data_IF_310796051209
#
_entry.id   IF_310796051209
#
_cell.length_a   1.000
_cell.length_b   1.000
_cell.length_c   1.000
_cell.angle_alpha   90.00
_cell.angle_beta   90.00
_cell.angle_gamma   90.00
#
_symmetry.space_group_name_H-M   'P 1'
#
loop_
_entity.id
_entity.type
_entity.pdbx_description
1 polymer ?
#
# COMPACT_ATOMS: atom_id res chain seq x y z
N UNK A 1 18.88 19.58 -11.72
CA UNK A 1 20.18 18.85 -11.80
C UNK A 1 20.41 17.86 -11.94
N UNK A 2 20.99 17.00 -13.03
CA UNK A 2 21.20 15.40 -13.22
C UNK A 2 22.59 15.17 -12.55
N UNK A 3 22.71 13.82 -12.50
CA UNK A 3 23.81 13.69 -11.61
C UNK A 3 24.78 12.65 -12.63
N UNK A 4 25.54 13.31 -13.24
CA UNK A 4 26.51 12.74 -14.70
C UNK A 4 27.74 12.22 -13.76
N UNK A 5 28.44 11.95 -12.79
CA UNK A 5 29.60 11.94 -12.43
C UNK A 5 29.20 11.75 -10.65
N UNK A 6 30.59 10.89 -10.00
CA UNK A 6 30.31 10.60 -8.81
C UNK A 6 30.77 11.98 -7.73
N UNK A 7 31.41 12.57 -8.47
CA UNK A 7 31.10 14.29 -8.12
C UNK A 7 30.24 15.33 -7.76
N UNK A 8 29.31 14.86 -8.52
CA UNK A 8 27.78 15.48 -8.08
C UNK A 8 27.37 14.59 -6.98
N UNK A 9 27.21 13.66 -7.13
CA UNK A 9 26.68 12.74 -5.93
C UNK A 9 27.47 13.11 -4.57
N UNK A 10 28.18 13.10 -4.25
CA UNK A 10 29.21 13.66 -3.21
C UNK A 10 29.18 15.16 -2.98
N UNK A 11 28.91 16.60 -3.91
CA UNK A 11 28.64 17.48 -3.65
C UNK A 11 27.18 17.32 -3.11
N UNK A 12 26.47 16.39 -3.71
CA UNK A 12 24.51 17.21 -2.92
C UNK A 12 25.00 16.14 -1.72
N UNK A 13 25.48 15.40 -1.48
CA UNK A 13 26.19 14.76 -0.02
C UNK A 13 26.33 16.06 1.09
N UNK A 14 27.56 16.67 0.33
CA UNK A 14 28.17 17.64 1.25
C UNK A 14 27.52 18.57 1.49
N UNK A 15 26.29 19.27 0.36
CA UNK A 15 25.74 20.56 0.39
C UNK A 15 24.50 20.46 1.59
N UNK A 16 24.07 19.46 2.29
CA UNK A 16 23.58 19.26 3.50
C UNK A 16 23.26 17.85 3.93
N UNK A 17 24.01 17.94 5.10
CA UNK A 17 24.22 16.54 5.97
C UNK A 17 22.93 15.74 6.11
N UNK A 18 23.09 14.56 5.86
CA UNK A 18 21.64 13.88 6.06
C UNK A 18 20.67 14.50 7.72
N UNK A 19 21.42 14.50 8.52
CA UNK A 19 20.97 14.82 10.18
C UNK A 19 20.52 16.05 10.43
N UNK A 20 20.99 17.44 8.86
CA UNK A 20 20.33 18.45 9.21
C UNK A 20 19.08 18.41 7.92
N UNK A 21 18.46 17.37 7.29
CA UNK A 21 17.79 17.57 6.18
C UNK A 21 16.19 17.86 7.29
N UNK A 22 15.78 19.17 7.04
CA UNK A 22 14.24 19.01 7.43
C UNK A 22 13.57 17.65 7.04
N UNK A 23 13.38 16.37 7.17
CA UNK A 23 12.42 15.61 6.48
C UNK A 23 11.70 14.81 7.76
N UNK A 24 10.35 14.96 7.21
CA UNK A 24 9.15 14.21 7.70
C UNK A 24 10.19 13.24 8.84
N UNK A 25 9.31 12.73 9.86
CA UNK A 25 10.20 11.51 10.48
C UNK A 25 9.72 10.78 10.43
N UNK A 26 7.94 10.37 9.98
CA UNK A 26 6.87 9.52 9.65
C UNK A 26 6.49 9.65 8.33
N UNK A 27 6.19 8.12 7.75
CA UNK A 27 5.04 8.33 6.68
C UNK A 27 4.34 9.22 6.75
N UNK A 28 3.52 8.89 8.04
CA UNK A 28 2.42 10.02 8.07
C UNK A 28 2.42 11.26 8.31
N UNK A 29 3.76 11.68 8.70
CA UNK A 29 3.90 13.40 8.36
C UNK A 29 4.16 13.71 7.20
N UNK A 30 4.64 12.77 6.40
CA UNK A 30 4.91 13.24 5.19
C UNK A 30 3.97 13.46 4.08
N UNK A 31 3.15 12.52 4.78
CA UNK A 31 1.82 12.80 3.87
C UNK A 31 0.91 13.62 4.39
N UNK A 32 0.96 14.14 5.43
CA UNK A 32 0.17 14.91 6.03
C UNK A 32 0.89 16.49 5.93
N UNK A 33 1.83 16.54 5.42
CA UNK A 33 2.61 18.09 4.85
C UNK A 33 2.47 18.36 3.42
N UNK A 34 2.49 16.94 2.57
CA UNK A 34 1.82 17.07 0.94
C UNK A 34 0.31 17.40 1.04
N UNK A 35 -0.10 16.82 1.64
CA UNK A 35 -1.78 17.23 1.68
C UNK A 35 -2.25 17.90 2.34
N UNK A 36 -1.30 18.68 3.24
CA UNK A 36 -1.51 20.37 3.42
C UNK A 36 -1.02 21.52 2.91
N UNK A 37 -0.13 21.14 1.55
CA UNK A 37 0.19 22.30 1.03
C UNK A 37 -0.50 22.21 -0.31
N UNK A 38 -1.15 21.40 -0.84
CA UNK A 38 -1.35 20.77 -2.10
C UNK A 38 -2.74 19.91 -1.75
N UNK A 39 -3.93 20.61 -0.72
CA UNK A 39 -5.43 19.53 -0.57
C UNK A 39 -6.07 19.06 -1.66
N UNK A 40 -6.51 19.65 -2.65
CA UNK A 40 -6.99 19.44 -3.76
C UNK A 40 -6.84 18.87 -5.01
N UNK A 41 -5.22 19.11 -4.98
CA UNK A 41 -4.16 18.59 -5.89
C UNK A 41 -4.59 17.15 -6.02
N UNK A 42 -4.98 16.49 -7.09
CA UNK A 42 -4.28 15.17 -7.95
C UNK A 42 -3.60 14.11 -7.28
N UNK A 43 -3.71 13.10 -6.43
CA UNK A 43 -2.51 12.39 -5.63
C UNK A 43 -2.40 10.92 -6.54
N UNK A 44 -3.71 10.03 -6.36
CA UNK A 44 -4.01 8.85 -6.48
C UNK A 44 -5.16 8.96 -7.88
N UNK A 45 -4.60 8.24 -8.67
CA UNK A 45 -5.50 7.99 -10.18
C UNK A 45 -5.66 6.41 -10.47
N UNK A 46 -7.10 5.65 -10.22
CA UNK A 46 -6.56 4.48 -10.55
C UNK A 46 -7.57 3.82 -11.48
N UNK A 47 -7.60 3.13 -12.65
CA UNK A 47 -8.38 2.59 -13.67
C UNK A 47 -8.07 0.96 -13.59
N UNK A 48 -9.40 0.76 -13.51
CA UNK A 48 -9.57 -1.28 -13.62
C UNK A 48 -9.55 -1.50 -15.30
N UNK A 49 -9.59 -1.03 -15.81
CA UNK A 49 -10.40 -1.10 -17.13
C UNK A 49 -9.40 -0.43 -18.47
N UNK A 50 -8.39 -0.90 -19.53
CA UNK A 50 -7.93 -0.24 -20.12
C UNK A 50 -8.84 0.03 -21.55
N UNK A 51 -9.21 1.25 -21.88
CA UNK A 51 -10.09 2.10 -22.71
C UNK A 51 -10.53 3.27 -22.60
N UNK A 52 -10.50 3.85 -23.87
CA UNK A 52 -11.04 5.86 -22.92
C UNK A 52 -12.37 5.91 -22.20
N UNK A 53 -13.46 5.27 -23.05
CA UNK A 53 -14.29 5.36 -21.69
C UNK A 53 -14.70 4.45 -20.75
N UNK A 54 -13.45 3.75 -19.51
CA UNK A 54 -13.91 3.11 -18.64
C UNK A 54 -13.50 4.10 -17.63
N UNK A 55 -14.29 4.09 -16.45
CA UNK A 55 -14.23 4.62 -15.51
C UNK A 55 -12.55 4.67 -14.74
N UNK A 56 -11.87 5.77 -14.64
CA UNK A 56 -11.61 5.39 -13.42
C UNK A 56 -11.40 6.98 -12.06
N UNK A 57 -11.26 6.59 -11.22
CA UNK A 57 -11.41 7.39 -9.93
C UNK A 57 -10.51 8.02 -9.55
N UNK A 58 -9.99 9.44 -8.77
CA UNK A 58 -8.99 10.42 -8.46
C UNK A 58 -9.17 10.38 -7.25
N UNK A 59 -8.05 9.55 -5.95
CA UNK A 59 -8.37 10.77 -5.35
C UNK A 59 -7.50 11.86 -4.70
N UNK A 60 -7.68 13.47 -4.06
CA UNK A 60 -7.02 14.21 -4.17
C UNK A 60 -6.26 14.09 -2.81
N UNK A 61 -4.89 14.56 -2.23
CA UNK A 61 -4.22 14.66 -1.54
C UNK A 61 -4.78 14.56 0.07
N UNK A 62 -5.64 15.60 0.25
CA UNK A 62 -6.17 15.52 1.19
C UNK A 62 -7.59 14.32 1.49
N UNK A 63 -8.38 14.02 0.16
CA UNK A 63 -8.59 12.45 0.23
C UNK A 63 -8.13 11.40 0.62
N UNK A 64 -6.80 11.19 -0.16
CA UNK A 64 -6.31 9.69 0.05
C UNK A 64 -5.50 10.10 1.84
N UNK A 65 -5.03 11.32 2.37
CA UNK A 65 -4.44 11.40 3.80
C UNK A 65 -5.60 10.99 4.45
N UNK A 66 -6.94 11.41 4.32
CA UNK A 66 -8.18 10.85 5.22
C UNK A 66 -8.62 9.61 5.37
N UNK A 67 -8.03 8.50 4.05
CA UNK A 67 -8.65 7.39 3.81
C UNK A 67 -7.38 6.99 4.40
N UNK A 68 -6.24 6.85 4.43
CA UNK A 68 -4.83 6.39 4.86
C UNK A 68 -4.86 6.30 6.40
N UNK A 69 -5.58 8.14 6.94
CA UNK A 69 -6.26 7.73 8.30
C UNK A 69 -6.89 6.71 8.58
N UNK A 70 -8.10 6.66 8.18
CA UNK A 70 -8.91 6.03 8.13
C UNK A 70 -8.79 4.23 8.92
N UNK A 71 -7.92 3.53 7.38
CA UNK A 71 -7.31 2.90 6.97
C UNK A 71 -6.21 2.42 8.49
N UNK A 72 -5.36 3.28 8.73
CA UNK A 72 -5.07 3.47 10.09
C UNK A 72 -5.71 2.80 11.31
N UNK A 73 -6.47 4.08 11.97
CA UNK A 73 -7.65 3.18 12.42
C UNK A 73 -8.32 2.16 12.80
N UNK A 74 -8.47 1.75 11.31
CA UNK A 74 -8.93 0.45 11.33
C UNK A 74 -8.05 -0.34 11.93
N UNK A 75 -7.25 -0.49 11.45
CA UNK A 75 -6.04 -1.13 11.85
C UNK A 75 -5.62 -1.61 13.43
N UNK A 76 -5.53 -0.23 13.75
CA UNK A 76 -5.51 -0.10 15.49
C UNK A 76 -6.16 -0.81 15.78
N UNK A 77 -7.58 -0.34 15.60
CA UNK A 77 -8.49 -1.12 16.49
C UNK A 77 -9.38 -2.85 16.15
N UNK A 78 -8.26 -3.02 14.95
CA UNK A 78 -8.21 -4.73 14.84
C UNK A 78 -6.83 -4.96 16.00
N UNK A 79 -6.27 -4.27 16.44
CA UNK A 79 -5.76 -4.42 17.64
C UNK A 79 -4.30 -4.52 16.74
N UNK A 80 -3.17 -4.06 15.63
CA UNK A 80 -2.20 -3.66 14.81
C UNK A 80 -1.65 -2.20 15.87
N UNK A 81 -0.31 -2.94 16.32
CA UNK A 81 0.60 -1.75 16.96
C UNK A 81 1.32 -1.90 16.44
N UNK A 82 2.45 -0.92 16.80
CA UNK A 82 3.83 -0.45 16.25
C UNK A 82 4.61 -1.19 15.58
N UNK A 83 4.53 -2.88 16.08
CA UNK A 83 5.13 -4.36 16.15
C UNK A 83 4.34 -5.20 15.81
N UNK A 84 3.28 -4.74 15.44
CA UNK A 84 2.55 -6.00 14.61
C UNK A 84 2.11 -5.71 13.28
N UNK A 85 1.60 -7.01 12.65
CA UNK A 85 1.61 -6.64 11.09
C UNK A 85 0.46 -6.77 10.47
N UNK A 86 0.10 -5.86 10.03
CA UNK A 86 -0.74 -6.43 8.61
C UNK A 86 -0.46 -6.66 7.46
N UNK A 87 -0.61 -7.63 7.10
CA UNK A 87 -0.42 -8.10 5.19
C UNK A 87 -1.31 -8.03 4.42
N UNK A 88 -1.00 -7.64 2.86
CA UNK A 88 -1.88 -7.60 2.13
C UNK A 88 -1.67 -8.43 0.95
N UNK A 89 -2.59 -9.04 0.11
CA UNK A 89 -2.68 -10.05 -1.27
C UNK A 89 -3.21 -9.35 -1.91
N UNK A 90 -2.76 -8.23 -2.68
CA UNK A 90 -3.02 -7.34 -3.65
C UNK A 90 -2.94 -7.05 -5.07
N UNK A 91 -3.42 -7.04 -6.32
CA UNK A 91 -2.81 -6.16 -7.32
C UNK A 91 -2.91 -4.78 -6.83
N UNK A 92 -2.76 -4.23 -7.83
CA UNK A 92 -2.44 -2.78 -7.92
C UNK A 92 -4.06 -2.48 -8.31
N UNK A 93 -4.30 -0.90 -7.18
CA UNK A 93 -5.78 -0.54 -6.87
C UNK A 93 -5.67 0.56 -5.93
N UNK A 94 -7.24 1.56 -5.54
CA UNK A 94 -6.89 2.65 -4.78
C UNK A 94 -6.27 2.05 -3.60
N UNK A 95 -6.91 0.89 -2.82
CA UNK A 95 -7.45 0.26 -1.72
C UNK A 95 -5.45 -0.48 -1.33
N UNK A 96 -5.08 -0.62 -2.60
CA UNK A 96 -3.30 -1.24 -2.27
C UNK A 96 -2.84 -0.08 -1.69
N UNK A 97 -2.64 1.06 -2.14
CA UNK A 97 -2.42 2.31 -1.81
C UNK A 97 -2.43 2.58 -0.10
N UNK A 98 -4.17 2.61 0.26
CA UNK A 98 -4.37 3.03 1.25
C UNK A 98 -4.03 2.18 2.65
N UNK A 99 -4.16 0.13 1.91
CA UNK A 99 -3.63 -0.71 2.63
C UNK A 99 -2.32 -0.23 3.16
N UNK A 100 -1.73 0.15 2.07
CA UNK A 100 0.00 0.30 2.33
C UNK A 100 0.51 1.33 3.40
N UNK A 101 -0.35 2.78 3.08
CA UNK A 101 0.03 3.81 3.53
C UNK A 101 -0.07 3.49 5.12
N UNK A 102 -1.53 3.38 5.00
CA UNK A 102 -2.00 3.18 6.58
C UNK A 102 -2.02 1.97 7.35
N UNK A 103 -1.73 0.58 6.61
CA UNK A 103 -0.78 -0.10 7.32
C UNK A 103 0.62 0.16 7.78
N UNK A 104 1.82 1.10 7.47
CA UNK A 104 3.04 1.59 7.82
C UNK A 104 2.54 2.62 8.82
N UNK A 105 1.23 3.27 9.11
CA UNK A 105 1.09 4.27 9.93
C UNK A 105 0.92 3.42 11.16
N UNK A 106 -0.14 2.76 11.12
CA UNK A 106 -0.58 1.54 12.19
C UNK A 106 0.47 0.45 12.85
N UNK A 107 1.25 0.06 12.22
CA UNK A 107 1.99 -1.01 12.40
C UNK A 107 3.09 -1.17 11.21
N UNK A 108 3.68 -2.62 10.83
CA UNK A 108 4.12 -2.97 9.87
C UNK A 108 3.47 -3.46 9.01
N UNK A 109 3.37 -2.77 7.75
CA UNK A 109 2.79 -3.44 6.68
C UNK A 109 3.69 -4.66 6.03
N UNK A 110 2.76 -5.43 5.56
CA UNK A 110 3.47 -6.80 4.44
C UNK A 110 2.85 -7.24 3.23
N UNK A 111 3.40 -6.11 1.89
CA UNK A 111 3.19 -6.68 0.91
C UNK A 111 3.41 -7.66 0.54
N UNK A 112 2.56 -8.85 0.29
CA UNK A 112 2.51 -10.42 -0.60
C UNK A 112 2.19 -10.40 -2.04
N UNK A 113 3.13 -10.63 -2.85
CA UNK A 113 2.85 -11.15 -4.32
C UNK A 113 1.57 -11.97 -4.61
N UNK A 114 0.20 -11.38 -5.10
CA UNK A 114 -0.88 -12.28 -5.15
C UNK A 114 -0.85 -13.92 -6.03
N UNK A 115 0.69 -13.27 -7.04
CA UNK A 115 0.46 -14.62 -7.84
C UNK A 115 1.49 -15.86 -6.98
N UNK A 116 1.95 -15.69 -6.14
CA UNK A 116 2.79 -16.36 -5.06
C UNK A 116 1.46 -17.87 -4.89
N UNK A 117 1.80 -19.25 -4.36
CA UNK A 117 0.89 -20.38 -4.71
C UNK A 117 0.11 -20.10 -2.54
N UNK A 118 -0.66 -20.60 -2.31
CA UNK A 118 -1.82 -20.58 -1.33
C UNK A 118 -0.28 -20.85 -0.09
N UNK A 119 0.18 -22.16 -0.01
CA UNK A 119 1.41 -22.29 0.94
C UNK A 119 2.69 -21.31 0.68
N UNK A 120 2.91 -20.60 -0.18
CA UNK A 120 4.00 -19.34 -0.24
C UNK A 120 3.26 -18.56 0.46
N UNK A 121 2.36 -18.15 0.67
CA UNK A 121 1.34 -17.18 0.96
C UNK A 121 0.84 -17.42 2.39
N UNK A 122 0.80 -18.63 2.69
CA UNK A 122 0.65 -19.06 3.96
C UNK A 122 1.95 -18.84 4.59
N UNK A 123 3.48 -19.70 4.15
CA UNK A 123 4.46 -19.25 4.75
C UNK A 123 5.10 -17.49 5.17
N UNK A 124 4.55 -16.81 4.18
CA UNK A 124 5.32 -15.68 4.47
C UNK A 124 4.11 -15.10 5.54
N UNK A 125 2.86 -15.50 5.69
CA UNK A 125 1.82 -14.60 6.79
C UNK A 125 2.60 -15.10 8.47
N UNK A 126 2.60 -16.57 8.17
CA UNK A 126 3.37 -17.46 9.19
C UNK A 126 4.84 -16.39 9.75
N UNK A 127 5.38 -16.13 9.07
CA UNK A 127 7.12 -15.80 9.31
C UNK A 127 6.98 -14.25 9.59
N UNK A 128 6.14 -13.71 9.01
CA UNK A 128 5.66 -12.17 9.40
C UNK A 128 4.62 -11.75 10.81
N UNK A 129 4.26 -12.84 11.40
CA UNK A 129 3.48 -12.65 12.34
C UNK A 129 2.05 -12.13 12.05
N UNK A 130 1.84 -11.70 10.77
CA UNK A 130 0.16 -11.52 10.39
C UNK A 130 -1.12 -11.70 11.10
N UNK A 131 -1.11 -10.72 11.44
CA UNK A 131 -2.92 -11.23 12.39
C UNK A 131 -3.65 -10.36 11.52
N UNK A 132 -3.69 -9.45 10.81
CA UNK A 132 -4.84 -9.02 9.61
C UNK A 132 -4.08 -9.26 8.13
N UNK A 133 -5.37 -9.61 7.17
CA UNK A 133 -4.76 -9.77 5.77
C UNK A 133 -5.89 -8.84 4.85
N UNK A 134 -5.45 -7.67 4.15
CA UNK A 134 -6.37 -7.63 3.01
C UNK A 134 -6.32 -8.03 1.73
N UNK A 135 -7.11 -8.69 0.72
CA UNK A 135 -7.24 -9.21 0.14
C UNK A 135 -8.72 -8.68 -1.02
N UNK A 136 -8.74 -9.64 -2.18
CA UNK A 136 -9.32 -9.22 -3.11
C UNK A 136 -10.98 -10.13 -2.70
N UNK A 137 -12.13 -9.37 -2.59
CA UNK A 137 -13.29 -10.31 -2.89
C UNK A 137 -13.24 -11.54 -3.92
N UNK A 138 -13.65 -12.76 -3.87
CA UNK A 138 -13.75 -13.08 -5.27
C UNK A 138 -14.58 -12.52 -6.18
N UNK A 139 -13.98 -12.76 -7.32
CA UNK A 139 -13.92 -11.94 -8.47
C UNK A 139 -13.89 -12.84 -9.66
N UNK A 140 -14.31 -12.85 -11.02
CA UNK A 140 -14.63 -14.13 -12.07
C UNK A 140 -12.40 -13.36 -12.44
N UNK A 141 -12.32 -14.51 -12.76
CA UNK A 141 -11.11 -14.50 -13.69
C UNK A 141 -9.56 -14.33 -12.67
N UNK A 142 -10.03 -14.58 -11.72
CA UNK A 142 -8.98 -14.04 -10.62
C UNK A 142 -8.62 -15.30 -9.43
N UNK A 143 -7.64 -16.12 -8.90
CA UNK A 143 -7.78 -16.84 -7.99
C UNK A 143 -7.11 -16.31 -6.85
N UNK A 144 -7.50 -15.12 -6.52
CA UNK A 144 -6.64 -14.23 -5.20
C UNK A 144 -7.17 -14.73 -3.95
N UNK A 145 -8.49 -14.29 -4.00
CA UNK A 145 -9.57 -14.73 -2.64
C UNK A 145 -9.27 -16.22 -2.14
N UNK A 146 -9.48 -17.12 -3.39
CA UNK A 146 -9.47 -18.81 -3.07
C UNK A 146 -7.98 -18.88 -2.61
N UNK A 147 -6.82 -18.24 -3.15
CA UNK A 147 -5.42 -18.43 -2.79
C UNK A 147 -4.84 -18.17 -1.20
N UNK A 148 -5.77 -16.79 -1.05
CA UNK A 148 -5.25 -16.36 -0.03
C UNK A 148 -6.34 -17.04 1.42
N UNK A 149 -7.53 -17.77 0.89
CA UNK A 149 -8.20 -17.96 2.38
C UNK A 149 -7.78 -19.32 2.35
N UNK A 150 -6.84 -20.27 1.19
CA UNK A 150 -6.40 -21.22 1.52
C UNK A 150 -4.96 -20.78 2.17
N UNK A 151 -4.27 -20.24 1.97
CA UNK A 151 -3.10 -19.35 2.59
C UNK A 151 -3.56 -18.56 4.16
N UNK A 152 -4.64 -18.53 4.45
CA UNK A 152 -4.96 -18.27 5.60
C UNK A 152 -5.51 -19.24 6.61
N UNK A 153 -5.97 -20.74 6.40
CA UNK A 153 -6.30 -21.97 7.22
C UNK A 153 -4.36 -22.61 7.34
N UNK A 154 -3.61 -21.96 6.43
CA UNK A 154 -2.28 -22.25 6.92
C UNK A 154 -1.61 -21.75 8.07
N UNK A 155 -2.01 -20.30 8.58
CA UNK A 155 -1.80 -19.56 9.15
C UNK A 155 -2.58 -18.76 10.28
N UNK A 156 -2.57 -19.54 11.43
CA UNK A 156 -3.71 -19.46 12.52
C UNK A 156 -3.70 -18.50 13.10
N UNK A 157 -2.38 -17.38 13.15
CA UNK A 157 -2.45 -16.32 13.82
C UNK A 157 -3.13 -15.15 13.20
N UNK A 158 -3.81 -15.32 11.81
CA UNK A 158 -4.61 -14.66 11.16
C UNK A 158 -5.75 -14.55 11.83
N UNK A 159 -6.51 -13.85 12.09
CA UNK A 159 -7.72 -13.34 13.27
C UNK A 159 -8.97 -12.58 12.31
N UNK A 160 -8.38 -11.95 11.27
CA UNK A 160 -9.25 -10.91 9.97
C UNK A 160 -8.46 -10.53 8.75
N UNK A 161 -9.85 -11.07 7.91
CA UNK A 161 -9.68 -10.79 6.41
C UNK A 161 -10.20 -9.50 6.20
N UNK A 162 -10.23 -8.70 5.28
CA UNK A 162 -10.31 -7.31 5.08
C UNK A 162 -10.94 -7.20 3.17
N UNK A 163 -11.84 -7.89 3.13
CA UNK A 163 -12.31 -8.19 1.72
C UNK A 163 -12.23 -6.44 0.56
N UNK A 164 -11.81 -6.29 -0.36
CA UNK A 164 -11.69 -5.71 -1.49
C UNK A 164 -12.52 -5.41 -2.22
N UNK A 165 -13.86 -5.50 -2.88
CA UNK A 165 -14.52 -5.39 -3.91
C UNK A 165 -14.40 -4.12 -5.48
N UNK A 166 -13.68 -4.83 -6.14
CA UNK A 166 -13.69 -4.13 -7.52
C UNK A 166 -14.52 -3.93 -7.88
N UNK A 167 -15.90 -4.33 -7.43
CA UNK A 167 -17.23 -3.68 -8.47
C UNK A 167 -17.10 -2.21 -8.43
N UNK A 168 -17.25 -2.09 -8.05
CA UNK A 168 -17.40 -0.28 -7.72
C UNK A 168 -16.68 0.37 -9.23
N UNK A 169 -15.27 -0.43 -9.84
CA UNK A 169 -14.49 -0.01 -10.58
C UNK A 169 -15.04 0.03 -11.95
N UNK A 170 -16.23 -0.81 -12.18
CA UNK A 170 -16.91 -1.26 -13.28
C UNK A 170 -18.32 -0.78 -13.62
N UNK A 171 -18.64 -0.77 -14.87
CA UNK A 171 -19.62 0.38 -15.33
C UNK A 171 -20.53 -0.88 -16.24
N UNK A 172 -21.62 -0.50 -16.46
CA UNK A 172 -22.71 -1.31 -16.90
C UNK A 172 -22.09 -1.48 -18.20
N UNK A 173 -22.46 -2.95 -18.60
CA UNK A 173 -23.12 -4.18 -18.10
C UNK A 173 -22.07 -5.02 -17.27
N UNK A 174 -21.09 -5.02 -17.43
CA UNK A 174 -20.05 -5.29 -16.27
C UNK A 174 -20.31 -5.30 -15.04
N UNK A 175 -20.59 -4.09 -14.19
CA UNK A 175 -21.32 -4.43 -13.00
C UNK A 175 -22.48 -5.36 -12.82
N UNK A 176 -23.40 -5.25 -13.41
CA UNK A 176 -24.72 -6.12 -13.05
C UNK A 176 -24.29 -7.55 -13.49
N UNK A 177 -23.41 -7.80 -14.55
CA UNK A 177 -22.79 -9.21 -14.29
C UNK A 177 -22.41 -10.13 -13.86
N UNK A 178 -20.94 -9.55 -13.10
CA UNK A 178 -19.78 -9.99 -12.41
C UNK A 178 -20.51 -10.64 -11.43
N UNK A 179 -21.41 -9.73 -10.23
CA UNK A 179 -22.43 -10.19 -8.92
C UNK A 179 -23.15 -11.65 -9.21
N UNK A 180 -23.20 -12.13 -10.94
CA UNK A 180 -24.08 -12.92 -11.31
C UNK A 180 -22.96 -14.13 -11.28
N UNK A 181 -21.85 -14.35 -11.53
CA UNK A 181 -21.05 -14.67 -12.13
C UNK A 181 -19.37 -15.17 -11.08
N UNK A 182 -19.86 -14.63 -9.89
CA UNK A 182 -18.87 -14.66 -8.98
C UNK A 182 -19.16 -15.62 -8.41
N UNK A 183 -17.79 -16.57 -7.98
CA UNK A 183 -17.88 -17.55 -7.42
C UNK A 183 -18.17 -17.99 -5.87
N UNK A 184 -19.74 -18.73 -5.71
CA UNK A 184 -20.22 -18.59 -4.87
C UNK A 184 -20.24 -19.42 -3.16
N UNK A 185 -18.95 -20.63 -3.60
CA UNK A 185 -18.37 -21.13 -2.50
C UNK A 185 -16.72 -21.27 -2.07
N UNK A 186 -17.05 -19.70 -1.37
CA UNK A 186 -15.32 -19.39 -0.83
C UNK A 186 -15.04 -20.45 -0.22
N UNK A 187 -13.34 -20.73 -0.18
CA UNK A 187 -12.92 -21.07 0.94
C UNK A 187 -13.33 -21.16 2.58
N UNK A 188 -13.74 -21.81 2.71
CA UNK A 188 -13.49 -22.02 4.13
C UNK A 188 -12.73 -21.63 5.35
N UNK A 189 -12.16 -21.11 6.27
CA UNK A 189 -10.89 -20.31 7.18
C UNK A 189 -11.68 -19.94 8.42
N UNK A 190 -10.70 -19.90 9.40
CA UNK A 190 -11.42 -19.45 11.09
C UNK A 190 -10.98 -18.07 11.15
N UNK A 191 -10.45 -17.37 10.40
CA UNK A 191 -10.52 -15.26 10.56
C UNK A 191 -11.76 -15.07 9.97
N UNK A 192 -12.19 -13.87 10.66
CA UNK A 192 -13.24 -13.03 10.43
C UNK A 192 -13.04 -12.66 8.91
N UNK A 193 -14.52 -12.45 8.42
CA UNK A 193 -14.75 -11.41 7.01
C UNK A 193 -15.08 -10.46 7.01
N UNK A 194 -14.11 -9.15 6.39
CA UNK A 194 -14.81 -8.32 6.60
C UNK A 194 -14.98 -6.90 5.62
N UNK A 195 -15.50 -6.05 4.88
CA UNK A 195 -15.74 -5.17 3.68
C UNK A 195 -14.91 -4.51 4.47
N UNK A 196 -13.33 -4.17 2.92
CA UNK A 196 -12.30 -3.40 3.69
C UNK A 196 -12.47 -1.81 3.81
N UNK A 197 -13.58 -1.66 2.54
CA UNK A 197 -14.18 -0.09 1.77
C UNK A 197 -15.14 0.48 3.05
N UNK A 198 -15.69 -0.66 3.32
CA UNK A 198 -17.02 0.09 4.56
C UNK A 198 -17.03 0.22 5.82
N UNK A 199 -15.74 -1.03 6.16
CA UNK A 199 -15.21 -0.71 7.53
C UNK A 199 -14.14 0.37 7.53
N UNK A 200 -13.37 0.87 6.54
CA UNK A 200 -12.15 1.98 6.26
C UNK A 200 -13.50 3.55 7.03
N UNK A 201 -14.64 3.59 5.44
CA UNK A 201 -15.34 4.62 5.79
C UNK A 201 -16.19 4.87 7.29
N UNK A 202 -16.22 4.14 8.24
CA UNK A 202 -16.54 4.07 9.30
C UNK A 202 -15.72 4.71 10.32
N UNK A 203 -14.66 4.88 10.07
CA UNK A 203 -13.45 5.17 10.89
C UNK A 203 -13.46 7.13 10.75
N UNK A 204 -12.61 7.63 11.98
CA UNK A 204 -12.45 9.05 11.44
C UNK A 204 -11.30 9.17 11.02
N UNK A 205 -11.18 10.37 10.36
CA UNK A 205 -10.41 11.42 9.39
C UNK A 205 -9.22 11.77 10.17
N UNK A 206 -9.11 11.74 11.34
CA UNK A 206 -8.53 11.95 12.29
C UNK A 206 -8.21 10.67 13.26
N UNK A 207 -6.29 10.57 13.21
CA UNK A 207 -6.00 9.16 14.03
C UNK A 207 -6.59 9.06 15.37
N UNK A 208 -6.79 8.00 16.14
CA UNK A 208 -7.57 7.84 16.84
C UNK A 208 -6.75 7.09 18.27
N UNK A 209 -5.35 7.14 17.85
CA UNK A 209 -4.16 7.00 18.52
C UNK A 209 -2.80 7.81 18.29
N UNK A 210 -1.75 7.51 19.42
CA UNK A 210 -0.70 8.52 19.44
C UNK A 210 0.11 7.75 17.80
N UNK A 211 0.51 8.76 17.20
CA UNK A 211 1.34 8.30 16.02
C UNK A 211 2.64 8.19 16.27
N UNK A 212 3.21 7.14 15.86
CA UNK A 212 4.69 6.87 15.86
C UNK A 212 5.22 8.34 15.86
N UNK A 213 6.60 8.79 16.53
CA UNK A 213 7.25 9.82 16.43
C UNK A 213 8.86 9.92 16.30
N UNK A 214 8.91 8.64 16.03
CA UNK A 214 10.41 8.00 15.90
C UNK A 214 10.39 7.01 14.85
N UNK A 215 11.89 6.55 14.15
CA UNK A 215 12.14 5.62 13.26
C UNK A 215 11.88 4.26 13.83
N UNK A 216 11.18 3.83 13.12
CA UNK A 216 10.51 2.13 13.11
C UNK A 216 10.55 1.45 12.28
N UNK A 217 10.64 0.06 12.14
CA UNK A 217 9.76 -0.67 10.72
C UNK A 217 8.80 0.02 10.74
N UNK A 218 8.60 0.12 9.39
CA UNK A 218 7.08 -0.12 8.92
C UNK A 218 6.61 -0.49 7.88
N UNK A 219 7.58 -1.59 7.09
CA UNK A 219 7.20 -2.15 5.83
C UNK A 219 8.40 -3.68 5.82
N UNK A 220 8.08 -4.50 5.95
CA UNK A 220 8.65 -5.88 5.14
C UNK A 220 8.13 -6.36 3.70
N UNK A 221 9.37 -6.59 2.81
CA UNK A 221 8.92 -6.68 1.50
C UNK A 221 9.71 -8.02 1.41
N UNK A 222 9.40 -8.83 0.50
CA UNK A 222 9.77 -10.35 0.27
C UNK A 222 11.12 -10.30 -0.67
N UNK A 223 12.20 -10.80 -0.72
CA UNK A 223 13.39 -10.55 -1.48
C UNK A 223 13.29 -12.08 -2.70
N UNK A 224 12.98 -11.96 -3.79
CA UNK A 224 13.10 -13.05 -4.55
C UNK A 224 14.20 -13.43 -4.39
N UNK A 225 14.83 -15.01 -3.41
CA UNK A 225 15.43 -15.75 -3.16
C UNK A 225 16.28 -16.26 -4.17
N UNK A 226 17.21 -16.51 -4.90
CA UNK A 226 17.36 -17.44 -6.08
C UNK A 226 17.53 -18.91 -5.81
N UNK A 227 17.75 -18.81 -4.54
CA UNK A 227 18.50 -19.99 -3.90
C UNK A 227 17.75 -20.78 -2.74
N UNK A 228 16.74 -20.26 -2.43
CA UNK A 228 15.79 -20.67 -1.13
C UNK A 228 14.37 -20.18 -0.50
N UNK A 229 14.08 -20.26 0.33
CA UNK A 229 13.17 -19.27 0.98
C UNK A 229 13.41 -17.60 0.94
N UNK A 230 12.08 -17.07 0.56
CA UNK A 230 12.40 -16.08 0.45
C UNK A 230 12.76 -14.84 1.64
N UNK A 231 13.39 -14.05 1.79
CA UNK A 231 13.74 -13.31 3.00
C UNK A 231 13.08 -12.26 3.15
N UNK A 232 12.86 -11.83 4.46
CA UNK A 232 12.14 -10.75 4.60
C UNK A 232 13.04 -9.56 4.97
N UNK A 233 12.53 -8.27 4.12
CA UNK A 233 13.48 -7.04 4.37
C UNK A 233 13.15 -6.27 5.06
N UNK A 234 13.28 -5.65 6.40
CA UNK A 234 12.80 -4.88 6.82
C UNK A 234 12.90 -3.19 6.27
N UNK A 235 11.73 -2.67 6.17
CA UNK A 235 12.02 -1.03 6.11
C UNK A 235 11.72 -0.50 7.17
N UNK A 236 12.70 1.02 7.07
CA UNK A 236 12.20 1.67 8.43
C UNK A 236 11.93 3.27 7.72
N UNK A 237 11.01 3.84 8.86
CA UNK A 237 10.11 5.18 7.84
C UNK A 237 11.84 6.37 7.25
N UNK A 238 12.97 6.12 8.12
CA UNK A 238 14.03 6.72 7.45
C UNK A 238 14.83 6.40 5.90
N UNK A 239 14.44 5.14 6.35
CA UNK A 239 14.67 4.38 4.39
C UNK A 239 13.03 4.96 3.60
N UNK A 240 11.83 4.63 3.89
CA UNK A 240 10.84 5.35 3.29
C UNK A 240 11.26 6.75 2.65
N UNK A 241 11.28 7.33 3.57
CA UNK A 241 11.21 8.93 3.58
C UNK A 241 12.63 9.01 2.57
N UNK A 242 14.01 9.08 2.81
CA UNK A 242 15.02 9.35 2.11
C UNK A 242 14.39 8.76 0.86
N UNK A 243 14.37 7.69 0.37
CA UNK A 243 13.56 7.27 -1.08
C UNK A 243 12.56 8.23 -1.46
N UNK A 244 12.00 8.35 -1.06
CA UNK A 244 10.83 9.92 -1.23
C UNK A 244 11.34 11.06 -1.62
N UNK A 245 12.48 11.42 -0.49
CA UNK A 245 12.95 12.83 -1.08
C UNK A 245 14.26 12.77 -2.54
N UNK A 246 14.56 11.92 -2.29
CA UNK A 246 15.36 11.40 -3.11
C UNK A 246 14.84 11.51 -4.61
N UNK A 247 13.82 10.62 -4.92
CA UNK A 247 12.80 10.73 -6.15
C UNK A 247 12.14 11.66 -6.15
N UNK A 248 11.93 12.84 -5.13
CA UNK A 248 11.08 13.68 -5.17
C UNK A 248 11.36 14.98 -4.97
N UNK A 249 12.95 14.97 -5.08
CA UNK A 249 13.78 16.12 -5.52
C UNK A 249 14.54 16.43 -6.55
N UNK A 250 14.91 15.02 -7.11
CA UNK A 250 16.05 15.12 -8.41
C UNK A 250 15.03 14.38 -9.55
N UNK A 251 13.69 13.63 -9.40
CA UNK A 251 13.12 12.90 -10.59
C UNK A 251 11.50 13.15 -10.95
N UNK A 252 10.75 13.32 -9.75
CA UNK A 252 9.53 14.36 -10.16
C UNK A 252 9.36 15.58 -9.17
N UNK A 253 8.64 16.31 -9.66
CA UNK A 253 7.80 17.45 -9.29
C UNK A 253 6.33 17.55 -9.13
N UNK A 254 5.33 18.12 -8.66
CA UNK A 254 4.31 18.61 -8.25
C UNK A 254 3.40 18.84 -10.05
N UNK A 255 4.21 18.64 -11.11
CA UNK A 255 3.03 18.97 -12.12
C UNK A 255 3.18 17.62 -12.91
N UNK A 256 4.23 16.39 -12.32
CA UNK A 256 4.60 14.99 -12.91
C UNK A 256 3.23 14.33 -12.37
N UNK A 257 2.52 13.57 -13.97
CA UNK A 257 1.71 12.61 -13.75
C UNK A 257 2.48 11.05 -14.17
N UNK A 258 2.85 10.53 -13.23
CA UNK A 258 3.87 9.08 -12.41
C UNK A 258 2.75 8.41 -13.16
N UNK A 259 3.22 7.22 -14.05
CA UNK A 259 2.67 6.15 -14.49
C UNK A 259 3.34 5.09 -13.88
N UNK A 260 2.47 4.31 -12.93
CA UNK A 260 3.48 3.13 -12.15
C UNK A 260 2.76 1.72 -12.59
N UNK A 261 3.14 1.58 -13.37
CA UNK A 261 2.57 0.02 -14.11
C UNK A 261 2.99 -1.13 -12.83
N UNK A 262 4.36 -0.78 -12.50
CA UNK A 262 5.10 -1.91 -11.64
C UNK A 262 4.01 -2.21 -10.20
N UNK A 263 3.86 -3.55 -9.94
CA UNK A 263 3.59 -3.61 -8.52
C UNK A 263 3.58 -3.20 -7.35
N UNK A 264 2.56 -2.80 -6.46
CA UNK A 264 3.05 -2.36 -5.35
C UNK A 264 3.58 -3.15 -4.07
N UNK A 265 3.22 -4.31 -4.52
CA UNK A 265 3.69 -5.62 -3.47
C UNK A 265 4.95 -5.65 -4.03
N UNK A 266 6.14 -4.95 -4.92
CA UNK A 266 7.55 -4.78 -4.98
C UNK A 266 8.05 -3.39 -4.67
N UNK A 267 9.09 -3.55 -3.95
CA UNK A 267 9.48 -2.33 -3.45
C UNK A 267 10.11 -1.32 -4.07
N UNK A 268 10.22 -1.78 -5.60
CA UNK A 268 10.44 -0.72 -6.16
C UNK A 268 9.25 0.39 -6.69
N UNK A 269 7.81 -0.01 -7.00
CA UNK A 269 6.61 0.75 -6.79
C UNK A 269 6.46 1.55 -6.05
N UNK A 270 6.68 0.92 -4.95
CA UNK A 270 6.26 0.84 -3.25
C UNK A 270 6.83 2.19 -2.82
N UNK A 271 8.35 2.02 -3.03
CA UNK A 271 9.30 2.81 -1.94
C UNK A 271 9.74 4.09 -3.17
N UNK A 272 10.16 3.83 -3.91
CA UNK A 272 10.62 4.99 -5.38
C UNK A 272 9.78 5.61 -5.54
N UNK A 273 8.91 4.85 -6.64
CA UNK A 273 7.65 5.50 -7.26
C UNK A 273 6.57 6.19 -6.09
N UNK A 274 5.94 5.24 -5.43
CA UNK A 274 4.69 5.82 -4.96
C UNK A 274 5.30 6.89 -3.70
N UNK A 275 6.42 6.51 -3.13
CA UNK A 275 6.73 7.80 -2.05
C UNK A 275 7.52 8.40 -2.10
N UNK A 276 7.88 8.52 -3.80
CA UNK A 276 8.32 9.69 -4.52
C UNK A 276 7.31 10.92 -4.99
N UNK A 277 6.47 10.36 -5.32
CA UNK A 277 5.04 11.05 -5.70
C UNK A 277 4.11 11.59 -4.01
N UNK A 278 4.67 10.66 -3.12
CA UNK A 278 3.93 11.50 -1.56
C UNK A 278 4.51 12.74 -1.29
N UNK A 279 6.39 12.21 -1.86
CA UNK A 279 6.99 13.44 -1.35
C UNK A 279 7.04 15.11 -2.30
N UNK A 280 6.98 14.47 -3.70
CA UNK A 280 6.63 15.90 -4.61
C UNK A 280 5.56 16.88 -4.57
N UNK A 281 4.61 15.94 -4.55
CA UNK A 281 3.25 16.16 -4.90
C UNK A 281 2.44 15.72 -6.36
N UNK A 282 3.47 14.81 -6.96
CA UNK A 282 3.06 14.51 -8.16
C UNK A 282 1.89 13.50 -8.31
N UNK A 283 1.32 13.65 -9.23
CA UNK A 283 -0.32 12.58 -9.55
C UNK A 283 0.63 10.90 -9.93
N UNK A 284 0.16 10.39 -9.03
CA UNK A 284 0.27 8.37 -9.37
C UNK A 284 -0.61 8.46 -10.20
N UNK A 285 -0.17 7.25 -11.08
CA UNK A 285 -1.40 6.77 -12.33
C UNK A 285 -1.39 5.48 -11.92
N UNK A 286 -2.15 4.37 -11.36
CA UNK A 286 -2.17 3.43 -11.07
C UNK A 286 -3.13 2.50 -11.73
N UNK A 287 -2.43 1.36 -12.86
CA UNK A 287 -3.35 0.28 -13.50
C UNK A 287 -3.01 -1.07 -13.01
N UNK A 288 -4.23 -1.79 -13.39
CA UNK A 288 -3.45 -3.37 -13.49
C UNK A 288 -3.12 -3.76 -14.78
#
# INVERSE_FOLDING_TARGET
MGFSSVEDVRAIEQETPWSERDLPATVYDLLDKTASKMPDANAVSFQLMSGANSKAETLSWSQLRAQVTQAANLFSRLGIGENDVVAFVLPNSMETVVALLGGAVAGIVSPINPLLSPEHIGGLLRETGATVVVTLKACPKTDVAQKTAEAVRLAPAVTTVLEVDLLRYLTPPKSWIVPLVRPKNPVQHHAQVLDFSAEVSRQNTALDFAASTGDRVAAYFHTGGTTGTPKVAQLRYKGLIYNGWLVGTYVFDNSDNVICPLPLFHVLAAVPVLMGAVFSGALSLIHI
#
